data_IF_091188356785
#
_entry.id   IF_091188356785
#
_cell.length_a   1.000
_cell.length_b   1.000
_cell.length_c   1.000
_cell.angle_alpha   90.00
_cell.angle_beta   90.00
_cell.angle_gamma   90.00
#
_symmetry.space_group_name_H-M   'P 1'
#
loop_
_entity.id
_entity.type
_entity.pdbx_description
1 polymer ?
#
# COMPACT_ATOMS: atom_id res chain seq x y z
N UNK A 1 7.28 -18.77 15.69
CA UNK A 1 8.38 -18.56 14.77
C UNK A 1 7.10 -18.06 13.42
N UNK A 2 5.74 -18.47 13.32
CA UNK A 2 5.17 -18.16 11.97
C UNK A 2 4.37 -16.41 11.86
N UNK A 3 3.91 -16.16 13.58
CA UNK A 3 3.74 -15.24 13.71
C UNK A 3 4.53 -13.93 13.40
N UNK A 4 5.96 -14.05 13.83
CA UNK A 4 7.24 -12.93 13.60
C UNK A 4 7.26 -13.15 11.86
N UNK A 5 7.42 -13.95 11.03
CA UNK A 5 7.46 -14.32 9.74
C UNK A 5 6.09 -13.26 9.14
N UNK A 6 4.75 -13.73 9.11
CA UNK A 6 3.41 -13.18 9.20
C UNK A 6 3.80 -11.15 9.37
N UNK A 7 4.59 -10.81 10.75
CA UNK A 7 4.48 -9.59 11.04
C UNK A 7 5.86 -8.85 10.00
N UNK A 8 6.80 -9.49 9.72
CA UNK A 8 7.66 -9.21 8.51
C UNK A 8 7.54 -8.86 7.52
N UNK A 9 6.37 -10.20 7.01
CA UNK A 9 5.94 -9.67 5.42
C UNK A 9 5.17 -8.95 5.77
N UNK A 10 3.99 -8.88 6.21
CA UNK A 10 3.43 -6.95 6.55
C UNK A 10 3.79 -6.00 6.67
N UNK A 11 5.22 -6.28 7.09
CA UNK A 11 5.97 -4.66 7.04
C UNK A 11 6.46 -4.46 6.11
N UNK A 12 7.41 -5.25 5.32
CA UNK A 12 7.84 -5.52 3.92
C UNK A 12 6.41 -5.16 2.90
N UNK A 13 5.22 -5.54 3.09
CA UNK A 13 4.12 -4.84 2.32
C UNK A 13 4.08 -3.69 2.13
N UNK A 14 3.41 -3.33 3.83
CA UNK A 14 3.70 -2.12 4.08
C UNK A 14 4.33 -0.95 3.58
N UNK A 15 5.97 -1.22 3.94
CA UNK A 15 7.23 -0.43 3.24
C UNK A 15 6.85 -0.17 1.15
N UNK A 16 6.65 -1.19 0.90
CA UNK A 16 6.38 -1.36 -0.36
C UNK A 16 5.58 -0.81 -0.84
N UNK A 17 3.66 -0.62 -0.65
CA UNK A 17 2.88 -0.12 -0.80
C UNK A 17 2.80 1.67 -0.33
N UNK A 18 3.67 2.07 0.75
CA UNK A 18 4.04 2.83 0.90
C UNK A 18 4.79 3.82 -0.07
N UNK A 19 5.83 2.98 -0.82
CA UNK A 19 7.07 3.12 -1.99
C UNK A 19 5.86 3.58 -3.25
N UNK A 20 5.57 2.91 -3.42
CA UNK A 20 4.22 2.73 -4.46
C UNK A 20 3.40 3.98 -4.59
N UNK A 21 2.68 4.55 -4.01
CA UNK A 21 1.55 5.71 -3.20
C UNK A 21 2.86 6.70 -3.35
N UNK A 22 3.96 6.80 -2.62
CA UNK A 22 4.52 8.52 -3.19
C UNK A 22 5.16 8.74 -4.52
N UNK A 23 5.28 7.89 -5.14
CA UNK A 23 5.82 7.47 -6.72
C UNK A 23 4.35 8.23 -7.15
N UNK A 24 3.71 7.27 -7.01
CA UNK A 24 1.96 7.83 -7.55
C UNK A 24 1.53 9.26 -7.31
N UNK A 25 1.88 10.08 -6.31
CA UNK A 25 1.24 10.84 -5.21
C UNK A 25 2.50 11.97 -5.93
N UNK A 26 3.50 11.77 -6.32
CA UNK A 26 4.78 12.58 -7.27
C UNK A 26 3.61 12.85 -8.96
N UNK A 27 3.63 12.02 -9.61
CA UNK A 27 3.22 11.51 -10.98
C UNK A 27 1.73 12.23 -10.83
N UNK A 28 1.13 12.19 -10.08
CA UNK A 28 -0.26 12.64 -9.70
C UNK A 28 0.15 14.55 -9.41
N UNK A 29 0.95 15.13 -8.86
CA UNK A 29 1.25 16.47 -8.27
C UNK A 29 1.93 16.78 -9.69
N UNK A 30 2.67 16.29 -10.24
CA UNK A 30 3.13 17.14 -11.84
C UNK A 30 2.64 16.96 -12.44
N UNK A 31 1.13 16.12 -12.99
CA UNK A 31 0.46 16.38 -13.62
C UNK A 31 -0.78 17.72 -13.06
N UNK A 32 -0.70 17.93 -12.07
CA UNK A 32 -1.80 19.07 -11.34
C UNK A 32 -3.27 18.15 -11.15
N UNK A 33 -2.82 16.99 -10.81
CA UNK A 33 -4.12 15.99 -10.62
C UNK A 33 -4.42 16.56 -9.12
N UNK A 34 -5.50 15.84 -8.34
CA UNK A 34 -5.91 15.54 -7.22
C UNK A 34 -5.42 15.01 -6.56
N UNK A 35 -4.25 15.16 -5.29
CA UNK A 35 -3.47 14.38 -4.62
C UNK A 35 -4.17 13.96 -3.12
N UNK A 36 -4.53 12.40 -3.17
CA UNK A 36 -5.56 12.32 -2.14
C UNK A 36 -4.87 12.55 -0.31
N UNK A 37 -5.09 13.36 0.28
CA UNK A 37 -4.27 13.06 1.84
C UNK A 37 -4.15 12.09 2.30
N UNK A 38 -3.15 11.32 3.16
CA UNK A 38 -3.26 10.24 4.05
C UNK A 38 -3.97 10.33 5.11
N UNK A 39 -4.90 10.12 4.33
CA UNK A 39 -5.94 9.44 6.02
C UNK A 39 -5.68 8.59 6.81
N UNK A 40 -5.24 7.38 6.45
CA UNK A 40 -4.75 6.27 7.22
C UNK A 40 -3.01 6.44 7.62
N UNK A 41 -3.02 7.43 8.11
CA UNK A 41 -1.70 7.53 8.74
C UNK A 41 -0.51 7.05 9.60
N UNK A 42 0.21 6.88 10.15
CA UNK A 42 1.22 6.79 11.19
C UNK A 42 0.58 4.84 11.71
N UNK A 43 0.86 5.14 12.74
CA UNK A 43 1.13 3.52 13.49
C UNK A 43 -0.79 3.02 13.18
N UNK A 44 -1.84 3.77 13.11
CA UNK A 44 -2.86 3.27 12.70
C UNK A 44 -2.72 2.22 11.32
N UNK A 45 -2.08 3.18 10.57
CA UNK A 45 -2.35 2.18 8.89
C UNK A 45 -1.27 1.16 9.12
N UNK A 46 0.07 1.44 9.51
CA UNK A 46 0.91 0.58 10.00
C UNK A 46 0.39 -0.79 10.42
N UNK A 47 -0.75 -0.97 11.22
CA UNK A 47 -1.14 -1.68 12.50
C UNK A 47 -2.31 -2.57 11.57
N UNK A 48 -3.15 -1.72 11.25
CA UNK A 48 -4.21 -2.24 9.75
C UNK A 48 -3.71 -3.09 8.67
N UNK A 49 -2.13 -2.23 8.08
CA UNK A 49 -1.79 -3.10 7.32
C UNK A 49 -1.07 -4.27 7.47
N UNK A 50 -0.51 -4.55 8.92
CA UNK A 50 0.39 -5.78 9.11
C UNK A 50 -0.64 -6.72 9.83
N UNK A 51 -1.86 -6.58 10.09
CA UNK A 51 -3.01 -7.62 10.17
C UNK A 51 -3.57 -7.96 8.91
N UNK A 52 -4.11 -7.34 8.00
CA UNK A 52 -4.76 -8.09 6.83
C UNK A 52 -3.96 -7.92 5.24
N UNK A 53 -2.23 -7.07 5.59
CA UNK A 53 -2.06 -7.32 4.03
C UNK A 53 -1.81 -8.55 3.12
N UNK A 54 -2.21 -9.94 3.11
CA UNK A 54 -2.59 -11.17 2.39
C UNK A 54 -3.92 -10.82 1.74
N UNK A 55 -4.88 -10.08 2.19
CA UNK A 55 -6.18 -9.66 1.93
C UNK A 55 -6.30 -8.87 0.87
N UNK A 56 -5.14 -7.49 0.98
CA UNK A 56 -4.90 -6.28 0.35
C UNK A 56 -4.17 -6.93 -0.88
N UNK A 57 -3.24 -7.45 -0.74
CA UNK A 57 -2.33 -8.51 -1.29
C UNK A 57 -3.04 -9.25 -2.72
N UNK A 58 -4.09 -9.88 -1.98
CA UNK A 58 -4.84 -10.34 -2.96
C UNK A 58 -5.71 -9.96 -3.74
N UNK A 59 -6.20 -9.40 -3.41
CA UNK A 59 -7.32 -8.42 -4.12
C UNK A 59 -6.73 -7.31 -5.06
N UNK A 60 -5.73 -6.67 -4.66
CA UNK A 60 -4.98 -5.75 -5.53
C UNK A 60 -4.43 -6.81 -6.98
N UNK A 61 -4.28 -7.72 -6.62
CA UNK A 61 -3.39 -8.76 -7.27
C UNK A 61 -4.61 -9.11 -9.02
N UNK A 62 -5.79 -9.75 -7.96
CA UNK A 62 -6.40 -9.83 -8.37
C UNK A 62 -7.50 -8.29 -9.46
N UNK A 63 -7.48 -7.85 -8.99
CA UNK A 63 -8.11 -6.60 -9.98
C UNK A 63 -7.44 -6.03 -10.68
N UNK A 64 -5.64 -5.92 -10.30
CA UNK A 64 -5.05 -4.49 -10.72
C UNK A 64 -4.03 -5.07 -10.74
N UNK A 65 -3.40 -6.65 -11.46
CA UNK A 65 -2.35 -7.44 -11.65
C UNK A 65 -1.41 -7.41 -10.95
N UNK A 66 -1.27 -5.90 -10.21
CA UNK A 66 -0.33 -5.83 -9.27
C UNK A 66 -0.50 -5.90 -7.44
N UNK A 67 0.38 -6.62 -6.81
CA UNK A 67 0.28 -6.15 -6.01
C UNK A 67 0.23 -4.70 -4.88
N UNK A 68 1.26 -3.73 -5.68
CA UNK A 68 0.77 -2.54 -4.82
C UNK A 68 0.23 -1.33 -5.81
N UNK A 69 -1.40 -1.58 -5.49
CA UNK A 69 -2.40 -0.85 -6.39
C UNK A 69 -2.41 0.39 -6.00
N UNK A 70 -2.43 1.63 -7.16
CA UNK A 70 -2.38 2.98 -6.48
C UNK A 70 -3.43 3.69 -7.90
N UNK A 71 -3.92 4.58 -7.03
CA UNK A 71 -4.49 5.66 -8.38
C UNK A 71 -4.05 5.50 -9.93
N UNK A 72 -2.81 5.47 -9.92
CA UNK A 72 -1.78 5.47 -11.26
C UNK A 72 -1.77 4.26 -11.95
N UNK A 73 -2.42 3.11 -11.37
CA UNK A 73 -2.57 1.52 -12.25
C UNK A 73 -3.44 1.69 -13.15
N UNK A 74 -4.66 2.32 -12.98
CA UNK A 74 -5.32 2.30 -14.33
C UNK A 74 -5.34 3.93 -15.20
#
# INVERSE_FOLDING_TARGET
MLACLYLLLGLGFYIGWKQAQEACRAEMAARGEFVEPEVFAGPLGLFFTLTNWPVYAWANYYHDGTIFATPCTH
#
